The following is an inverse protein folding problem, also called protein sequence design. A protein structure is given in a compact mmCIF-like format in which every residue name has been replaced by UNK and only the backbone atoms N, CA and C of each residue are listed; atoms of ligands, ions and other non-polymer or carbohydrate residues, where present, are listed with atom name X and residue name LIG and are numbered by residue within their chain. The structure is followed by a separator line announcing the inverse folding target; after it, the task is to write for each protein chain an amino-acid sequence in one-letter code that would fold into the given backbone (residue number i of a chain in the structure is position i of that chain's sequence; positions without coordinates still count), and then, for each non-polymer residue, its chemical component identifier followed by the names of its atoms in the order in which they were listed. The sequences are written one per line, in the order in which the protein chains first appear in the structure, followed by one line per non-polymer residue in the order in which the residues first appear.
data_IF_541848513482
#
_entry.id   IF_541848513482
#
_cell.length_a   1.000
_cell.length_b   1.000
_cell.length_c   1.000
_cell.angle_alpha   90.00
_cell.angle_beta   90.00
_cell.angle_gamma   90.00
#
_symmetry.space_group_name_H-M   'P 1'
#
loop_
_entity.id
_entity.type
_entity.pdbx_description
1 polymer ?
#
# COMPACT_ATOMS: atom_id res chain seq x y z
N UNK A 1 8.73 2.79 20.58
CA UNK A 1 9.98 3.10 19.89
C UNK A 1 10.12 2.29 18.80
N UNK A 2 10.52 0.65 19.53
CA UNK A 2 10.77 -0.46 18.62
C UNK A 2 9.71 -0.88 17.63
N UNK A 3 8.80 -0.86 17.58
CA UNK A 3 7.09 -1.05 16.90
C UNK A 3 7.69 0.03 15.77
N UNK A 4 7.53 0.73 16.13
CA UNK A 4 7.41 2.06 15.06
C UNK A 4 8.76 1.58 14.03
N UNK A 5 10.10 1.14 14.60
CA UNK A 5 11.32 0.95 13.41
C UNK A 5 10.95 -0.42 12.94
N UNK A 6 10.19 -1.52 13.88
CA UNK A 6 10.02 -2.54 12.88
C UNK A 6 9.15 -2.43 12.16
N UNK A 7 7.66 -1.48 12.57
CA UNK A 7 6.62 -1.83 11.54
C UNK A 7 7.63 -0.60 10.13
N UNK A 8 8.42 0.21 10.65
CA UNK A 8 8.91 1.25 9.19
C UNK A 8 9.97 0.05 8.00
N UNK A 9 10.57 -1.02 9.17
CA UNK A 9 11.45 -1.64 8.23
C UNK A 9 10.34 -2.88 7.43
N UNK A 10 9.15 -3.23 7.86
CA UNK A 10 8.11 -3.98 7.22
C UNK A 10 7.67 -3.04 6.04
N UNK A 11 7.12 -1.80 6.63
CA UNK A 11 6.44 -0.98 5.57
C UNK A 11 7.09 -0.24 4.33
N UNK A 12 8.36 -0.20 4.55
CA UNK A 12 9.64 0.35 4.16
C UNK A 12 10.25 -0.61 2.52
N UNK A 13 10.14 -2.13 3.61
CA UNK A 13 10.66 -3.06 2.07
C UNK A 13 9.50 -3.29 1.34
N UNK A 14 8.06 -3.76 1.78
CA UNK A 14 7.08 -3.94 1.35
C UNK A 14 7.08 -2.99 0.14
N UNK A 15 6.77 -1.50 0.25
CA UNK A 15 6.23 -0.85 -0.39
C UNK A 15 7.28 -0.47 -1.72
N UNK A 16 8.92 -0.25 -1.28
CA UNK A 16 9.94 -0.60 -1.84
C UNK A 16 10.19 -1.37 -3.15
N UNK A 17 10.04 -2.49 -2.95
CA UNK A 17 9.76 -3.69 -3.78
C UNK A 17 8.79 -3.84 -4.84
N UNK A 18 7.23 -3.44 -3.80
CA UNK A 18 6.48 -4.08 -4.35
C UNK A 18 6.19 -2.97 -5.85
N UNK A 19 6.84 -1.62 -5.20
CA UNK A 19 6.40 -0.35 -6.23
C UNK A 19 7.53 -0.42 -7.50
N UNK A 20 8.75 -1.08 -6.78
CA UNK A 20 9.47 -1.13 -8.36
C UNK A 20 9.55 -2.15 -9.05
N UNK A 21 8.88 -3.42 -8.35
CA UNK A 21 8.38 -4.23 -9.75
C UNK A 21 7.23 -4.02 -10.45
N UNK A 22 6.18 -3.50 -9.52
CA UNK A 22 5.33 -2.73 -10.29
C UNK A 22 5.65 -1.60 -11.51
N UNK A 23 6.82 -0.71 -11.73
CA UNK A 23 7.17 0.36 -12.03
C UNK A 23 8.12 -0.54 -13.02
N UNK A 24 8.91 -1.68 -12.44
CA UNK A 24 9.53 -2.09 -13.81
C UNK A 24 8.97 -3.37 -15.20
N UNK A 25 7.55 -3.42 -14.17
CA UNK A 25 6.81 -4.35 -15.22
C UNK A 25 5.44 -3.68 -15.55
N UNK A 26 5.42 -2.47 -15.79
CA UNK A 26 3.86 -2.11 -15.49
C UNK A 26 3.06 -2.46 -16.25
N UNK A 27 2.61 -3.03 -17.33
CA UNK A 27 2.02 -3.37 -18.53
C UNK A 27 1.42 -5.05 -17.74
N UNK A 28 2.14 -5.75 -17.25
CA UNK A 28 2.31 -7.14 -17.02
C UNK A 28 1.47 -7.11 -15.89
N UNK A 29 1.26 -6.30 -14.53
CA UNK A 29 1.42 -6.01 -13.22
C UNK A 29 -0.36 -5.53 -13.73
N UNK A 30 -0.50 -4.21 -14.43
CA UNK A 30 -1.55 -3.97 -14.78
C UNK A 30 -2.96 -5.14 -15.30
N UNK A 31 -2.21 -5.99 -16.45
CA UNK A 31 -2.96 -6.96 -17.28
C UNK A 31 -3.77 -8.12 -16.12
N UNK A 32 -2.32 -8.04 -14.99
CA UNK A 32 -2.81 -8.98 -14.10
C UNK A 32 -3.73 -8.28 -12.64
N UNK A 33 -4.06 -7.49 -12.73
CA UNK A 33 -5.11 -6.68 -11.71
C UNK A 33 -6.80 -6.94 -12.48
N UNK A 34 -5.85 -6.91 -13.83
CA UNK A 34 -7.58 -6.50 -14.47
C UNK A 34 -7.84 -7.83 -14.47
N UNK A 35 -7.07 -8.88 -15.01
CA UNK A 35 -8.08 -10.25 -14.88
C UNK A 35 -7.97 -10.55 -13.41
N UNK A 36 -7.81 -10.33 -12.19
CA UNK A 36 -8.56 -10.07 -11.03
C UNK A 36 -9.37 -9.91 -10.63
N UNK A 37 -9.68 -8.55 -11.50
CA UNK A 37 -10.86 -7.73 -11.29
C UNK A 37 -12.12 -8.00 -11.70
N UNK A 38 -11.57 -8.48 -12.48
CA UNK A 38 -12.91 -9.47 -13.21
C UNK A 38 -13.64 -10.54 -12.48
N UNK A 39 -13.36 -11.29 -11.48
CA UNK A 39 -13.49 -12.30 -10.54
C UNK A 39 -13.76 -11.52 -9.27
N UNK A 40 -15.17 -11.34 -8.74
CA UNK A 40 -15.17 -11.26 -7.51
C UNK A 40 -15.19 -11.70 -6.82
N UNK A 41 -14.56 -12.79 -6.27
CA UNK A 41 -14.15 -13.96 -5.02
C UNK A 41 -12.47 -13.34 -5.14
N UNK A 42 -11.89 -13.20 -6.08
CA UNK A 42 -10.83 -12.21 -5.91
C UNK A 42 -10.53 -11.02 -5.39
N UNK A 43 -11.08 -10.01 -5.63
CA UNK A 43 -11.69 -8.60 -5.35
C UNK A 43 -11.71 -8.67 -4.02
N UNK A 44 -12.49 -9.50 -3.19
CA UNK A 44 -13.12 -9.96 -1.99
C UNK A 44 -12.45 -10.26 -0.90
N UNK A 45 -11.56 -11.45 -2.02
CA UNK A 45 -10.52 -12.20 -0.73
C UNK A 45 -9.45 -11.15 -0.72
N UNK A 46 -9.05 -10.65 -1.50
CA UNK A 46 -7.70 -9.32 -1.37
C UNK A 46 -8.39 -8.46 -0.38
N UNK A 47 -9.49 -7.89 -1.14
CA UNK A 47 -10.17 -6.54 0.18
C UNK A 47 -10.18 -7.12 1.44
N UNK A 48 -10.30 -8.57 1.91
CA UNK A 48 -10.22 -8.83 3.00
C UNK A 48 -8.78 -9.21 3.87
N UNK A 49 -7.88 -9.40 2.70
CA UNK A 49 -6.58 -9.50 3.67
C UNK A 49 -5.96 -7.83 4.00
N UNK A 50 -6.30 -7.44 2.75
CA UNK A 50 -6.02 -5.89 2.82
C UNK A 50 -6.53 -5.56 4.53
N UNK A 51 -7.62 -5.90 4.53
CA UNK A 51 -8.53 -5.16 5.97
C UNK A 51 -7.64 -5.61 7.17
N UNK A 52 -7.54 -7.25 7.08
CA UNK A 52 -6.68 -7.59 8.40
C UNK A 52 -5.88 -7.10 8.57
N UNK A 53 -4.85 -6.41 7.43
CA UNK A 53 -3.68 -6.40 7.56
C UNK A 53 -3.43 -4.68 8.00
N UNK A 54 -4.56 -3.88 7.71
CA UNK A 54 -4.88 -2.08 7.92
C UNK A 54 -5.24 -2.53 9.54
N UNK A 55 -5.91 -3.18 9.99
CA UNK A 55 -6.75 -3.29 11.21
C UNK A 55 -5.28 -3.87 12.60
N UNK A 56 -4.44 -4.73 12.05
CA UNK A 56 -3.31 -4.99 12.45
C UNK A 56 -2.69 -4.01 12.45
N UNK A 57 -1.93 -3.12 11.81
CA UNK A 57 -1.29 -2.16 11.38
C UNK A 57 -1.90 -0.78 12.25
N UNK A 58 -3.19 -0.53 12.58
CA UNK A 58 -4.14 0.75 12.75
C UNK A 58 -3.32 0.51 14.48
N UNK A 59 -4.17 -1.00 14.95
CA UNK A 59 -4.19 -1.43 16.16
C UNK A 59 -2.75 -1.55 16.83
N UNK A 60 -1.10 -1.49 16.03
CA UNK A 60 -0.41 -1.44 16.63
C UNK A 60 0.65 -0.33 16.52
N UNK A 61 -0.23 0.50 15.51
CA UNK A 61 0.68 1.55 15.75
C UNK A 61 -0.44 3.16 14.83
N UNK A 62 -0.86 3.61 16.18
CA UNK A 62 -1.75 4.54 15.98
C UNK A 62 -1.07 5.89 16.76
N UNK A 63 0.26 7.15 16.26
CA UNK A 63 0.77 7.43 16.83
C UNK A 63 1.13 8.91 16.04
N UNK A 64 -0.24 9.72 16.65
CA UNK A 64 -0.45 11.19 16.19
C UNK A 64 0.41 12.10 16.52
N UNK A 65 2.15 11.97 16.31
CA UNK A 65 3.17 12.57 16.79
C UNK A 65 3.60 13.51 15.30
N UNK A 66 3.93 14.87 14.90
CA UNK A 66 4.41 15.37 14.23
C UNK A 66 5.94 15.24 13.85
N UNK A 67 5.94 13.79 13.78
CA UNK A 67 7.62 12.86 13.02
C UNK A 67 7.41 11.84 12.40
N UNK A 68 8.46 11.33 11.42
CA UNK A 68 8.41 10.20 11.09
C UNK A 68 7.39 9.42 11.13
N UNK A 69 7.32 8.54 12.03
CA UNK A 69 5.90 7.55 12.56
C UNK A 69 4.82 8.24 12.13
N UNK A 70 4.53 9.44 12.29
CA UNK A 70 3.07 10.35 11.84
C UNK A 70 2.64 9.48 9.84
N UNK A 71 3.79 8.82 9.16
CA UNK A 71 3.98 8.77 7.74
C UNK A 71 3.56 6.80 8.29
N UNK A 72 3.85 6.40 9.16
CA UNK A 72 3.59 4.79 9.45
C UNK A 72 1.97 4.98 9.74
N UNK A 73 1.90 5.79 10.63
CA UNK A 73 0.35 5.42 11.29
C UNK A 73 -0.88 6.47 9.59
N UNK A 74 -0.12 7.24 8.89
CA UNK A 74 -0.89 7.31 7.71
C UNK A 74 -0.98 5.92 6.78
N UNK A 75 -0.01 5.63 6.06
CA UNK A 75 -0.17 4.68 5.48
C UNK A 75 -1.10 3.29 6.16
N UNK A 76 -0.65 3.12 7.84
CA UNK A 76 -1.93 1.98 8.58
C UNK A 76 -3.52 2.31 7.62
N UNK A 77 -4.02 3.72 8.54
CA UNK A 77 -5.27 4.15 7.91
C UNK A 77 -5.28 3.91 6.66
N UNK A 78 -4.36 4.10 5.42
CA UNK A 78 -4.93 4.19 3.98
C UNK A 78 -4.88 2.69 4.07
N UNK A 79 -4.35 1.63 4.35
CA UNK A 79 -4.34 0.20 3.84
C UNK A 79 -6.02 0.16 4.55
N UNK A 80 -6.12 0.18 6.01
CA UNK A 80 -7.72 0.02 6.33
C UNK A 80 -8.62 0.37 5.75
N UNK A 81 -8.64 1.74 5.32
CA UNK A 81 -9.53 2.45 4.66
C UNK A 81 -9.71 1.57 3.01
N UNK A 82 -8.58 1.23 2.04
CA UNK A 82 -8.30 0.59 0.84
C UNK A 82 -8.86 -0.94 1.09
N UNK A 83 -8.86 -1.79 1.89
CA UNK A 83 -9.55 -3.05 2.33
C UNK A 83 -10.97 -2.65 2.34
N UNK A 84 -11.52 -1.87 2.98
CA UNK A 84 -12.84 -1.56 2.91
C UNK A 84 -13.19 -1.39 1.46
N UNK A 85 -12.76 -0.41 1.12
CA UNK A 85 -13.17 0.16 -0.11
C UNK A 85 -12.95 -0.72 -1.39
N UNK A 86 -12.39 -2.43 -1.09
CA UNK A 86 -12.32 -3.01 -1.88
C UNK A 86 -13.75 -4.41 -1.82
N UNK A 87 -14.16 -4.10 -0.51
CA UNK A 87 -15.01 -5.39 -0.12
C UNK A 87 -16.28 -4.12 -0.41
N UNK A 88 -16.29 -3.07 0.50
CA UNK A 88 -17.78 -2.50 0.06
C UNK A 88 -17.84 -1.98 -1.51
N UNK A 89 -17.35 -1.66 -2.02
CA UNK A 89 -16.93 -0.98 -3.46
C UNK A 89 -16.56 -1.91 -4.56
N UNK A 90 -16.72 -3.04 -4.81
CA UNK A 90 -15.88 -4.22 -5.86
C UNK A 90 -15.77 -3.17 -7.18
N UNK A 91 -16.88 -2.77 -7.45
CA UNK A 91 -17.50 -2.43 -9.27
C UNK A 91 -16.26 -0.99 -9.03
N UNK A 92 -16.33 -0.03 -8.29
CA UNK A 92 -15.28 1.18 -7.89
C UNK A 92 -14.34 0.76 -8.16
N UNK A 93 -13.81 -0.21 -7.61
CA UNK A 93 -12.15 -1.03 -7.60
C UNK A 93 -12.11 -0.86 -8.77
N UNK A 94 -13.10 -2.23 -9.94
CA UNK A 94 -12.30 -2.14 -11.21
C UNK A 94 -12.55 -1.59 -11.98
N UNK A 95 -13.37 -0.12 -11.98
CA UNK A 95 -13.66 0.65 -12.80
C UNK A 95 -12.47 1.37 -12.23
N UNK A 96 -11.48 1.74 -11.21
CA UNK A 96 -10.53 2.59 -11.16
C UNK A 96 -9.39 1.95 -12.07
N UNK A 97 -9.01 0.20 -11.58
CA UNK A 97 -7.86 -0.59 -12.02
C UNK A 97 -8.14 0.01 -13.55
N UNK A 98 -9.12 -0.28 -13.96
CA UNK A 98 -9.32 0.10 -15.91
C UNK A 98 -8.82 1.67 -16.35
N UNK A 99 -8.93 2.46 -15.11
CA UNK A 99 -8.15 3.86 -15.68
C UNK A 99 -7.43 3.67 -15.73
N UNK A 100 -5.99 2.94 -14.94
CA UNK A 100 -4.69 2.99 -15.09
C UNK A 100 -3.95 3.11 -16.21
N UNK A 101 -5.01 2.05 -17.42
CA UNK A 101 -4.08 1.82 -18.92
C UNK A 101 -3.67 3.35 -19.25
N UNK A 102 -4.62 3.89 -18.87
CA UNK A 102 -4.76 6.07 -19.73
C UNK A 102 -4.32 6.89 -19.14
N UNK A 103 -3.96 6.56 -17.56
CA UNK A 103 -3.55 7.71 -16.86
C UNK A 103 -2.72 7.43 -16.09
N UNK A 104 -1.45 8.15 -16.83
CA UNK A 104 -0.07 8.59 -16.34
C UNK A 104 0.27 8.47 -14.85
N UNK A 105 -0.95 9.17 -13.98
CA UNK A 105 -0.90 9.25 -12.54
C UNK A 105 -0.81 8.22 -11.76
N UNK A 106 -1.04 7.54 -12.05
CA UNK A 106 -0.83 5.95 -11.32
C UNK A 106 0.46 5.42 -11.69
N UNK A 107 1.47 5.77 -12.64
CA UNK A 107 3.11 5.62 -12.59
C UNK A 107 3.65 5.96 -11.92
N UNK A 108 3.17 7.54 -11.16
CA UNK A 108 3.37 8.75 -10.38
C UNK A 108 3.03 8.69 -9.02
N UNK A 109 1.79 7.58 -9.12
CA UNK A 109 1.54 7.06 -8.05
C UNK A 109 2.33 6.05 -7.18
N UNK A 110 3.04 5.16 -8.00
CA UNK A 110 4.24 3.86 -7.61
C UNK A 110 5.21 4.81 -7.63
N UNK A 111 5.88 5.77 -8.28
CA UNK A 111 6.78 6.39 -7.72
C UNK A 111 6.87 6.72 -6.34
N UNK A 112 5.92 8.13 -5.91
CA UNK A 112 5.62 8.41 -4.59
C UNK A 112 5.56 7.18 -3.31
N UNK A 113 5.10 6.30 -3.51
CA UNK A 113 4.85 4.66 -2.50
C UNK A 113 6.69 4.17 -2.65
N UNK A 114 7.24 4.73 -3.48
CA UNK A 114 8.35 4.08 -4.10
C UNK A 114 9.35 4.78 -2.53
N UNK A 115 9.31 6.17 -3.24
CA UNK A 115 9.65 7.39 -2.20
C UNK A 115 9.57 7.24 -0.94
N UNK A 116 8.30 6.31 -0.47
CA UNK A 116 7.67 6.66 1.12
C UNK A 116 8.38 5.44 1.63
N UNK A 117 8.67 4.31 0.70
CA UNK A 117 9.13 3.32 0.71
C UNK A 117 10.46 3.69 1.40
N UNK A 118 11.38 3.97 0.41
CA UNK A 118 12.89 4.50 0.95
C UNK A 118 13.23 5.25 2.10
N UNK A 119 11.94 6.32 2.13
CA UNK A 119 12.04 7.41 3.19
C UNK A 119 12.15 6.73 4.62
N UNK A 120 11.08 5.58 4.96
CA UNK A 120 10.97 5.02 5.81
C UNK A 120 11.97 3.80 5.91
N UNK A 121 13.02 3.10 5.13
CA UNK A 121 13.80 2.25 5.46
C UNK A 121 15.36 2.89 6.01
N UNK A 122 15.49 4.61 5.42
CA UNK A 122 16.05 5.39 6.05
C UNK A 122 15.76 5.85 7.53
N UNK A 123 14.82 6.02 8.10
CA UNK A 123 14.73 6.16 9.38
C UNK A 123 15.25 5.00 10.14
N UNK A 124 14.55 3.45 9.60
CA UNK A 124 14.79 2.53 10.41
C UNK A 124 16.14 1.78 10.13
N UNK A 125 16.88 2.05 9.53
CA UNK A 125 18.08 1.39 9.29
C UNK A 125 19.33 2.01 9.28
N UNK A 126 18.72 3.18 9.47
CA UNK A 126 20.23 4.43 9.14
C UNK A 126 20.35 5.62 10.72
N UNK A 127 19.23 5.81 10.41
CA UNK A 127 18.84 7.29 11.84
C UNK A 127 18.88 5.93 13.30
N UNK A 128 18.05 5.23 13.07
CA UNK A 128 17.20 4.93 14.82
C UNK A 128 17.54 3.03 14.79
N UNK A 129 19.03 3.05 14.37
CA UNK A 129 19.59 1.44 14.16
C UNK A 129 20.49 1.50 15.19
#
# INVERSE_FOLDING_TARGET
METSIFLAKVLGLVSAISALAVMVRYKESLTMEEEAAERPSSVYASGFLILIGGVLLVVSHSVWVWDWRLVITILSWMVLLKGLGRIFFPNSVKSMIAKKKTHRAFILGEAVVFLVGLYLLYYSFIVYY
#
